data_IF_015828695297
#
_entry.id   IF_015828695297
#
_cell.length_a   1.000
_cell.length_b   1.000
_cell.length_c   1.000
_cell.angle_alpha   90.00
_cell.angle_beta   90.00
_cell.angle_gamma   90.00
#
_symmetry.space_group_name_H-M   'P 1'
#
loop_
_entity.id
_entity.type
_entity.pdbx_description
1 polymer ?
#
# COMPACT_ATOMS: atom_id res chain seq x y z
N UNK A 1 -0.08 -23.43 21.09
CA UNK A 1 -0.79 -23.83 20.25
C UNK A 1 -0.99 -22.21 19.21
N UNK A 2 -0.97 -22.20 17.82
CA UNK A 2 -1.39 -21.51 17.49
C UNK A 2 -2.73 -20.52 17.97
N UNK A 3 -2.79 -19.65 18.15
CA UNK A 3 -3.91 -18.45 18.17
C UNK A 3 -4.68 -18.70 16.64
N UNK A 4 -5.41 -18.96 16.55
CA UNK A 4 -6.45 -18.78 15.80
C UNK A 4 -6.12 -17.52 15.41
N UNK A 5 -6.32 -16.38 16.06
CA UNK A 5 -6.81 -15.13 15.80
C UNK A 5 -5.62 -14.76 14.83
N UNK A 6 -4.73 -15.18 14.81
CA UNK A 6 -3.62 -14.74 14.19
C UNK A 6 -3.40 -15.18 12.29
N UNK A 7 -4.26 -15.86 12.31
CA UNK A 7 -4.90 -16.05 10.64
C UNK A 7 -6.40 -15.85 10.67
N UNK A 8 -6.99 -15.27 11.24
CA UNK A 8 -8.11 -14.64 10.73
C UNK A 8 -8.18 -13.43 10.54
N UNK A 9 -9.40 -12.19 10.58
CA UNK A 9 -9.88 -11.58 9.91
C UNK A 9 -9.02 -10.57 10.88
N UNK A 10 -8.54 -10.42 12.02
CA UNK A 10 -7.34 -9.53 12.86
C UNK A 10 -5.88 -9.47 11.66
N UNK A 11 -5.52 -10.22 11.27
CA UNK A 11 -4.04 -10.40 11.19
C UNK A 11 -4.36 -8.65 10.01
N UNK A 12 -3.32 -8.19 10.38
CA UNK A 12 -2.86 -6.99 9.30
C UNK A 12 -1.87 -6.77 8.03
N UNK A 13 -1.53 -7.65 7.96
CA UNK A 13 -0.63 -7.95 7.16
C UNK A 13 -1.26 -8.69 5.84
N UNK A 14 -1.10 -8.20 4.30
CA UNK A 14 -1.60 -8.96 3.52
C UNK A 14 -1.20 -9.11 2.01
N UNK A 15 -0.11 -9.98 1.70
CA UNK A 15 0.67 -9.68 0.59
C UNK A 15 -0.54 -9.80 -0.85
N UNK A 16 0.29 -8.66 -1.27
CA UNK A 16 -0.19 -8.14 -2.48
C UNK A 16 0.28 -9.31 -3.80
N UNK A 17 -0.76 -9.98 -4.33
CA UNK A 17 -0.76 -11.09 -5.50
C UNK A 17 -0.23 -9.90 -6.46
N UNK A 18 1.07 -10.79 -7.09
CA UNK A 18 2.18 -10.25 -7.81
C UNK A 18 1.69 -10.48 -9.23
N UNK A 19 0.42 -10.49 -9.60
CA UNK A 19 -0.11 -10.29 -11.08
C UNK A 19 -0.86 -8.80 -10.81
N UNK A 20 -1.41 -8.06 -9.48
CA UNK A 20 -1.63 -7.02 -9.80
C UNK A 20 -0.88 -6.00 -9.37
N UNK A 21 0.07 -6.70 -8.56
CA UNK A 21 1.73 -5.24 -8.49
C UNK A 21 2.09 -5.18 -9.79
N UNK A 22 2.47 -6.43 -10.64
CA UNK A 22 2.66 -6.42 -12.22
C UNK A 22 2.08 -5.55 -12.98
N UNK A 23 0.74 -5.64 -12.93
CA UNK A 23 0.01 -4.47 -13.93
C UNK A 23 0.52 -2.87 -13.00
N UNK A 24 0.35 -2.81 -11.86
CA UNK A 24 0.64 -1.46 -11.88
C UNK A 24 2.26 -0.70 -12.23
N UNK A 25 3.16 -1.95 -11.49
CA UNK A 25 4.52 -1.28 -12.20
C UNK A 25 4.99 -1.36 -13.34
N UNK A 26 4.00 -2.03 -14.47
CA UNK A 26 4.55 -1.61 -15.81
C UNK A 26 3.69 -0.08 -16.35
N UNK A 27 3.15 0.70 -14.55
CA UNK A 27 2.49 1.47 -15.42
C UNK A 27 3.72 2.84 -14.62
N UNK A 28 3.98 2.39 -13.32
CA UNK A 28 4.49 3.20 -12.43
C UNK A 28 6.11 3.14 -12.31
N UNK A 29 6.80 1.93 -12.53
CA UNK A 29 8.10 1.95 -12.59
C UNK A 29 8.64 2.24 -11.31
N UNK A 30 7.98 1.03 -10.28
CA UNK A 30 8.33 1.09 -9.21
C UNK A 30 10.24 1.66 -8.92
N UNK A 31 10.54 1.93 -7.94
CA UNK A 31 11.81 1.84 -6.97
C UNK A 31 12.17 1.13 -5.93
N UNK A 32 11.20 1.62 -5.10
CA UNK A 32 11.19 1.40 -3.29
C UNK A 32 9.83 0.61 -3.47
N UNK A 33 10.17 -0.33 -2.52
CA UNK A 33 9.14 -1.13 -1.53
C UNK A 33 9.23 -0.55 -0.50
N UNK A 34 8.05 0.42 0.24
CA UNK A 34 8.71 0.81 1.84
C UNK A 34 7.78 0.31 2.86
N UNK A 35 7.18 -1.30 2.85
CA UNK A 35 6.46 -1.83 4.10
C UNK A 35 6.45 -3.43 3.00
N UNK A 36 7.75 -4.17 3.30
CA UNK A 36 7.95 -5.33 2.97
C UNK A 36 8.89 -6.10 4.01
N UNK A 37 8.54 -7.72 3.81
CA UNK A 37 9.43 -8.86 4.57
C UNK A 37 10.67 -9.37 3.06
N UNK A 38 11.64 -9.58 3.83
CA UNK A 38 12.30 -10.07 2.98
C UNK A 38 12.25 -10.40 2.11
N UNK A 39 11.31 -11.99 2.21
CA UNK A 39 11.09 -12.65 0.90
C UNK A 39 9.49 -12.67 0.16
N UNK A 40 9.08 -10.93 0.62
CA UNK A 40 7.88 -10.77 -0.83
C UNK A 40 7.96 -8.97 -1.08
N UNK A 41 9.15 -8.69 -0.71
CA UNK A 41 9.43 -7.56 -0.98
C UNK A 41 9.48 -7.77 -2.97
N UNK A 42 8.71 -6.36 -3.10
CA UNK A 42 8.18 -5.71 -4.73
C UNK A 42 9.34 -5.67 -5.98
N UNK A 43 10.36 -4.71 -5.05
CA UNK A 43 11.35 -3.45 -5.67
C UNK A 43 12.95 -4.64 -5.10
N UNK A 44 13.52 -4.37 -5.94
CA UNK A 44 15.00 -4.49 -4.96
C UNK A 44 15.18 -3.63 -3.92
N UNK A 45 15.39 -2.25 -3.76
CA UNK A 45 15.74 -1.72 -2.63
C UNK A 45 13.91 -1.87 -2.28
N UNK A 46 13.92 -2.33 -0.55
CA UNK A 46 12.48 -2.38 0.15
C UNK A 46 13.32 -2.00 1.55
N UNK A 47 12.25 -1.53 2.63
CA UNK A 47 12.62 -0.73 3.76
C UNK A 47 11.60 -2.21 4.34
N UNK A 48 12.16 -3.20 5.31
CA UNK A 48 11.50 -4.15 6.45
C UNK A 48 11.53 -3.49 7.39
N UNK A 49 10.05 -4.45 8.63
CA UNK A 49 10.11 -3.86 9.77
C UNK A 49 11.37 -3.46 10.69
N UNK A 50 12.69 -4.13 10.53
CA UNK A 50 14.05 -3.75 10.85
C UNK A 50 14.68 -2.17 10.52
N UNK A 51 14.20 -2.22 9.60
CA UNK A 51 14.21 -1.03 8.84
C UNK A 51 13.73 0.47 9.13
N UNK A 52 12.51 0.06 9.54
CA UNK A 52 11.59 0.89 10.23
C UNK A 52 11.26 1.87 8.91
N UNK A 53 10.38 1.44 7.97
CA UNK A 53 10.08 2.35 7.10
C UNK A 53 9.65 3.28 7.22
N UNK A 54 9.07 3.87 8.02
CA UNK A 54 8.18 5.16 8.42
C UNK A 54 9.24 5.94 9.54
N UNK A 55 10.80 5.81 9.27
CA UNK A 55 11.67 6.88 9.51
C UNK A 55 12.61 7.08 8.77
N UNK A 56 12.50 6.23 7.42
CA UNK A 56 13.27 6.25 6.55
C UNK A 56 12.70 6.89 5.44
N UNK A 57 13.43 7.99 4.75
CA UNK A 57 13.19 8.42 3.23
C UNK A 57 12.37 7.71 2.66
N UNK A 58 11.58 8.17 1.81
CA UNK A 58 10.68 7.62 0.64
C UNK A 58 11.00 8.05 -0.71
N UNK A 59 11.75 7.56 -1.72
CA UNK A 59 12.14 8.80 -2.99
C UNK A 59 12.11 7.97 -3.78
N UNK A 60 11.88 8.98 -5.01
CA UNK A 60 11.23 7.77 -6.43
C UNK A 60 9.91 7.57 -6.34
N UNK A 61 9.83 6.82 -7.20
CA UNK A 61 8.27 5.95 -7.47
C UNK A 61 8.04 4.75 -6.31
N UNK A 62 7.62 5.15 -5.52
CA UNK A 62 7.23 4.54 -4.21
C UNK A 62 5.72 3.10 -4.17
N UNK A 63 6.02 1.84 -3.89
CA UNK A 63 4.75 1.16 -3.68
C UNK A 63 5.39 0.92 -1.99
N UNK A 64 3.33 0.94 -1.98
CA UNK A 64 3.11 1.06 -0.15
C UNK A 64 1.87 -0.02 0.18
N UNK A 65 2.01 -1.01 0.19
CA UNK A 65 1.34 -2.42 1.00
C UNK A 65 1.60 -1.98 2.74
N UNK A 66 0.85 -0.77 3.45
CA UNK A 66 0.89 -1.14 4.97
C UNK A 66 0.47 -2.19 5.54
N UNK A 67 0.74 -2.63 7.05
CA UNK A 67 -0.21 -3.31 7.67
C UNK A 67 -1.61 -2.52 7.96
N UNK A 68 -2.89 -2.91 7.50
CA UNK A 68 -4.12 -3.09 7.73
C UNK A 68 -5.04 -2.64 9.12
N UNK A 69 -3.69 -2.15 9.95
CA UNK A 69 -4.33 -1.92 11.13
C UNK A 69 -4.18 -0.53 11.98
N UNK A 70 -4.16 -0.10 13.31
CA UNK A 70 -4.14 1.29 13.58
C UNK A 70 -2.98 2.09 13.44
N UNK A 71 -1.97 1.46 12.68
CA UNK A 71 -0.71 2.43 11.88
C UNK A 71 -1.11 2.23 11.05
N UNK A 72 -2.14 1.98 9.72
CA UNK A 72 -2.38 2.79 8.59
C UNK A 72 -2.22 4.26 8.43
N UNK A 73 -2.86 4.99 9.53
CA UNK A 73 -2.73 6.31 9.50
C UNK A 73 -1.63 6.95 9.07
N UNK A 74 -0.09 6.21 10.31
CA UNK A 74 1.08 6.85 10.40
C UNK A 74 1.65 6.56 8.64
N UNK A 75 1.05 5.01 7.96
CA UNK A 75 1.88 4.87 6.59
C UNK A 75 1.14 6.10 5.96
N UNK A 76 0.18 6.12 5.97
CA UNK A 76 -0.84 7.14 5.00
C UNK A 76 -0.63 8.88 5.06
N UNK A 77 -0.13 8.68 6.12
CA UNK A 77 0.39 10.39 6.82
C UNK A 77 1.91 10.39 5.80
N UNK A 78 2.80 9.23 5.96
CA UNK A 78 4.34 9.40 5.10
C UNK A 78 3.69 9.68 3.65
N UNK A 79 2.76 8.63 3.32
CA UNK A 79 2.91 8.74 1.91
C UNK A 79 2.76 10.44 1.25
N UNK A 80 1.65 10.42 2.08
CA UNK A 80 1.29 12.25 1.37
C UNK A 80 2.00 13.15 1.63
N UNK A 81 2.88 12.79 2.82
CA UNK A 81 4.11 14.05 3.01
C UNK A 81 5.31 13.75 2.56
N UNK A 82 5.66 12.77 1.80
CA UNK A 82 6.19 12.10 0.77
C UNK A 82 6.23 12.61 -0.49
N UNK A 83 4.95 12.48 -0.80
CA UNK A 83 5.00 13.25 -2.45
C UNK A 83 4.63 14.67 -2.13
N UNK A 84 4.45 15.95 -1.11
CA UNK A 84 5.48 16.83 -1.02
C UNK A 84 6.07 17.40 -1.48
N UNK A 85 6.83 16.24 -1.13
CA UNK A 85 8.70 16.69 -1.11
C UNK A 85 9.27 16.11 -2.63
N UNK A 86 8.07 15.59 -3.47
CA UNK A 86 8.99 15.30 -5.05
C UNK A 86 8.45 13.82 -5.16
N UNK A 87 7.89 12.89 -3.96
CA UNK A 87 7.87 11.38 -4.36
C UNK A 87 6.45 11.14 -4.94
N UNK A 88 6.36 10.17 -5.59
CA UNK A 88 5.17 8.96 -6.15
C UNK A 88 4.62 8.20 -4.95
N UNK A 89 3.94 8.22 -4.77
CA UNK A 89 3.50 6.92 -3.80
C UNK A 89 2.19 6.46 -4.09
N UNK A 90 2.31 4.99 -4.68
CA UNK A 90 0.92 4.01 -4.92
C UNK A 90 0.84 3.43 -3.86
N UNK A 91 -0.38 2.76 -3.44
CA UNK A 91 -0.90 2.34 -2.29
C UNK A 91 -2.38 2.02 -2.49
N UNK A 92 -1.61 0.12 -2.02
CA UNK A 92 -3.43 -0.42 -1.90
C UNK A 92 -3.82 -0.76 -0.67
N UNK A 93 -4.67 -0.15 -0.18
CA UNK A 93 -4.96 -0.23 1.07
C UNK A 93 -6.56 -0.31 1.57
N UNK A 94 -7.45 -0.53 1.87
CA UNK A 94 -9.13 -0.67 2.25
C UNK A 94 -9.44 0.46 2.32
N UNK A 95 -10.28 0.04 1.64
CA UNK A 95 -11.64 1.32 1.20
C UNK A 95 -12.62 1.80 2.36
N UNK A 96 -11.58 2.17 3.33
CA UNK A 96 -12.51 2.72 4.66
C UNK A 96 -12.86 4.13 4.77
N UNK A 97 -13.62 4.55 4.18
CA UNK A 97 -13.75 5.89 3.47
C UNK A 97 -14.85 6.68 4.47
N UNK A 98 -15.15 5.61 6.01
CA UNK A 98 -15.73 6.88 7.18
C UNK A 98 -14.76 6.82 7.88
N UNK A 99 -13.21 6.61 7.47
CA UNK A 99 -12.08 6.95 8.65
C UNK A 99 -11.50 8.09 8.98
N UNK A 100 -10.84 8.39 9.92
CA UNK A 100 -10.25 10.40 9.56
C UNK A 100 -9.32 9.80 8.61
N UNK A 101 -8.43 8.95 8.79
CA UNK A 101 -7.18 8.92 7.85
C UNK A 101 -7.68 8.74 6.57
N UNK A 102 -8.80 8.13 5.88
CA UNK A 102 -9.32 8.13 4.86
C UNK A 102 -9.74 9.66 4.27
N UNK A 103 -10.20 10.52 4.75
CA UNK A 103 -10.46 11.99 4.49
C UNK A 103 -9.43 12.32 4.94
N UNK A 104 -8.34 12.57 5.92
CA UNK A 104 -7.28 13.32 5.80
C UNK A 104 -6.49 13.18 5.04
N UNK A 105 -6.00 11.87 4.10
CA UNK A 105 -4.91 12.09 3.43
C UNK A 105 -5.07 11.20 2.16
N UNK A 106 -5.89 10.51 1.78
CA UNK A 106 -6.39 9.54 1.10
C UNK A 106 -7.25 10.81 0.11
N UNK A 107 -8.06 11.45 0.52
CA UNK A 107 -9.04 12.51 -0.14
C UNK A 107 -7.40 12.98 -0.69
N UNK A 108 -6.64 13.19 -0.47
CA UNK A 108 -5.40 14.93 -0.88
C UNK A 108 -4.99 14.07 -2.30
N UNK A 109 -5.17 12.52 -2.20
CA UNK A 109 -4.83 11.70 -3.62
C UNK A 109 -4.70 12.51 -4.87
N UNK A 110 -3.84 12.40 -5.44
CA UNK A 110 -3.64 12.53 -7.00
C UNK A 110 -5.15 11.90 -7.50
N UNK A 111 -5.05 10.36 -7.49
CA UNK A 111 -5.89 9.61 -8.33
C UNK A 111 -6.61 8.58 -6.88
N UNK A 112 -7.35 8.32 -7.10
CA UNK A 112 -8.18 7.05 -6.42
C UNK A 112 -8.62 5.99 -7.32
N UNK A 113 -8.11 4.86 -7.27
CA UNK A 113 -9.08 4.11 -8.36
C UNK A 113 -9.46 2.98 -7.35
N UNK A 114 -10.85 2.74 -7.45
CA UNK A 114 -11.51 1.58 -6.40
C UNK A 114 -11.61 0.30 -7.06
N UNK A 115 -11.26 -0.92 -6.26
CA UNK A 115 -11.08 -2.24 -7.11
C UNK A 115 -12.29 -2.36 -7.29
N UNK A 116 -12.66 -2.89 -8.34
CA UNK A 116 -13.92 -4.02 -8.48
C UNK A 116 -14.12 -5.70 -7.77
N UNK A 117 -14.63 -5.90 -7.06
CA UNK A 117 -14.49 -7.15 -6.61
C UNK A 117 -13.61 -7.05 -5.13
N UNK A 118 -13.35 -8.49 -4.98
CA UNK A 118 -12.44 -8.44 -3.49
C UNK A 118 -10.94 -9.36 -3.65
N UNK A 119 -9.85 -8.47 -3.62
CA UNK A 119 -8.79 -8.82 -3.53
C UNK A 119 -8.71 -10.20 -3.11
N UNK A 120 -8.36 -11.08 -3.97
CA UNK A 120 -7.40 -12.28 -3.27
C UNK A 120 -6.05 -12.51 -2.73
N UNK A 121 -5.51 -12.06 -2.08
CA UNK A 121 -4.39 -11.79 -1.33
C UNK A 121 -3.52 -13.04 -1.25
N UNK A 122 -2.03 -13.15 -1.10
CA UNK A 122 -1.54 -14.02 -1.36
C UNK A 122 -1.44 -15.54 -0.11
N UNK A 123 -1.81 -16.43 -0.07
CA UNK A 123 -1.84 -17.06 0.73
C UNK A 123 -3.92 -17.19 1.27
N UNK A 124 -4.45 -16.32 0.81
CA UNK A 124 -6.02 -16.19 1.26
C UNK A 124 -6.42 -17.37 0.66
N UNK A 125 -7.60 -17.78 0.94
CA UNK A 125 -8.77 -18.40 0.72
C UNK A 125 -9.92 -17.90 -0.13
N UNK A 126 -10.02 -16.86 0.19
CA UNK A 126 -11.29 -16.77 -0.33
C UNK A 126 -10.77 -15.06 -0.07
N UNK A 127 -11.88 -14.05 -1.14
CA UNK A 127 -11.42 -12.57 -1.31
C UNK A 127 -11.20 -11.94 0.10
N UNK A 128 -10.93 -10.68 0.14
CA UNK A 128 -10.68 -9.93 1.50
C UNK A 128 -12.31 -10.07 1.63
N UNK A 129 -12.24 -9.78 3.24
CA UNK A 129 -13.41 -8.89 3.87
C UNK A 129 -13.90 -7.79 3.77
N UNK A 130 -13.07 -6.63 3.10
CA UNK A 130 -13.03 -5.19 2.55
C UNK A 130 -12.79 -5.11 0.96
N UNK A 131 -13.28 -3.77 0.86
CA UNK A 131 -13.03 -3.50 -0.73
C UNK A 131 -11.63 -2.96 -0.56
N UNK A 132 -10.60 -2.60 -1.90
CA UNK A 132 -9.93 -1.81 -1.98
C UNK A 132 -9.81 -0.99 -2.89
N UNK A 133 -8.63 0.17 -2.27
CA UNK A 133 -8.40 0.87 -3.71
C UNK A 133 -6.98 1.35 -4.08
N UNK A 134 -6.28 1.76 -4.97
CA UNK A 134 -5.08 2.16 -5.39
C UNK A 134 -5.20 3.78 -5.17
N UNK A 135 -4.48 3.82 -4.22
CA UNK A 135 -4.02 5.85 -4.04
C UNK A 135 -3.20 6.22 -4.51
N UNK A 136 -2.53 7.14 -5.02
CA UNK A 136 -1.77 7.67 -5.60
C UNK A 136 -1.52 9.13 -5.26
N UNK A 137 -0.35 9.47 -4.58
CA UNK A 137 -0.17 10.58 -3.88
C UNK A 137 1.24 11.14 -4.73
N UNK A 138 1.22 12.34 -5.36
CA UNK A 138 1.89 12.59 -6.00
C UNK A 138 1.90 13.12 -7.46
N UNK A 139 2.48 13.81 -8.31
CA UNK A 139 2.06 14.29 -9.56
C UNK A 139 2.45 12.61 -10.57
N UNK A 140 1.19 12.45 -11.31
CA UNK A 140 1.29 11.25 -11.82
C UNK A 140 1.72 11.48 -13.15
N UNK A 141 2.74 10.91 -13.35
CA UNK A 141 3.42 11.00 -14.64
C UNK A 141 3.22 10.67 -16.29
N UNK A 142 2.39 9.66 -15.76
CA UNK A 142 1.72 9.15 -17.39
C UNK A 142 0.80 10.00 -18.19
N UNK A 143 1.84 10.87 -19.17
CA UNK A 143 1.07 11.96 -19.98
C UNK A 143 -0.24 11.41 -20.85
N UNK A 144 -0.04 10.04 -20.94
CA UNK A 144 -1.22 9.48 -22.23
C UNK A 144 -2.41 9.31 -21.35
N UNK A 145 -2.43 9.45 -20.57
CA UNK A 145 -3.79 8.79 -19.21
C UNK A 145 -4.99 9.66 -19.36
#
# INVERSE_FOLDING_TARGET
MINNAMFSSNRDDWETPLELFNQLDAIYHFDLDVCALPHNAKCDKYYTPDDDGLSKPWEGTCWMNPPYGRQICRWMEKAYKSSLVGATVVCLVPSRTDTAWWHDYAMRASKITYIRGRIKFVGAKHGAPFPCAIVVFGQHINPAE
#
